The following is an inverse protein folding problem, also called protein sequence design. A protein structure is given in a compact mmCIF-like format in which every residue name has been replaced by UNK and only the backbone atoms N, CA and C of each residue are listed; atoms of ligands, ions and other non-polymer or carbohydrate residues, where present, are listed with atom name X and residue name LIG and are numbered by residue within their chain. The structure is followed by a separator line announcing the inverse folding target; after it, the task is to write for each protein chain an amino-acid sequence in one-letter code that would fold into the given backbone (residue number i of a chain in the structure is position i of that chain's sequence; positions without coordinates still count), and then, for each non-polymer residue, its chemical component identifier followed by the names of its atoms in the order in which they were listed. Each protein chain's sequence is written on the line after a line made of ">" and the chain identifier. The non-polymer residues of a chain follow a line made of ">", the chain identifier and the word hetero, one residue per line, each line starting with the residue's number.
data_IF_637765386060
#
_entry.id   IF_637765386060
#
_cell.length_a   1.000
_cell.length_b   1.000
_cell.length_c   1.000
_cell.angle_alpha   90.00
_cell.angle_beta   90.00
_cell.angle_gamma   90.00
#
_symmetry.space_group_name_H-M   'P 1'
#
loop_
_entity.id
_entity.type
_entity.pdbx_description
1 polymer ?
#
# COMPACT_ATOMS: atom_id res chain seq x y z
N UNK A 1 -4.49 20.31 -12.98
CA UNK A 1 -3.94 19.86 -11.31
C UNK A 1 -3.83 18.51 -11.07
N UNK A 2 -4.53 17.66 -11.50
CA UNK A 2 -5.08 15.95 -10.99
C UNK A 2 -3.90 15.34 -11.46
N UNK A 3 -2.95 15.37 -12.25
CA UNK A 3 -1.98 14.15 -12.65
C UNK A 3 -0.97 14.24 -11.74
N UNK A 4 -0.36 15.01 -10.52
CA UNK A 4 0.10 15.27 -9.36
C UNK A 4 -0.60 14.20 -8.36
N UNK A 5 -1.46 14.38 -8.46
CA UNK A 5 -1.94 13.65 -7.20
C UNK A 5 -2.34 12.29 -7.77
N UNK A 6 -2.67 11.87 -8.34
CA UNK A 6 -2.56 10.42 -8.94
C UNK A 6 -1.43 9.71 -8.95
N UNK A 7 0.12 10.40 -9.32
CA UNK A 7 1.12 9.88 -9.10
C UNK A 7 1.25 9.51 -7.89
N UNK A 8 1.14 10.69 -7.30
CA UNK A 8 1.47 10.78 -5.27
C UNK A 8 1.14 9.22 -4.67
N UNK A 9 -0.23 9.41 -5.14
CA UNK A 9 -1.27 8.26 -4.56
C UNK A 9 -0.14 6.96 -4.85
N UNK A 10 0.18 6.66 -6.07
CA UNK A 10 0.70 5.24 -6.32
C UNK A 10 2.05 5.04 -5.97
N UNK A 11 2.80 6.25 -5.72
CA UNK A 11 4.02 6.57 -4.82
C UNK A 11 4.13 5.58 -3.49
N UNK A 12 2.78 6.58 -2.51
CA UNK A 12 2.48 6.81 -1.49
C UNK A 12 1.81 5.40 -1.01
N UNK A 13 1.16 4.58 -1.63
CA UNK A 13 0.75 3.22 -1.91
C UNK A 13 1.99 1.81 -1.85
N UNK A 14 2.87 2.50 -3.21
CA UNK A 14 4.38 1.64 -3.05
C UNK A 14 5.20 1.33 -1.86
N UNK A 15 4.86 3.16 -1.71
CA UNK A 15 6.10 3.35 -0.45
C UNK A 15 5.31 2.37 0.55
N UNK A 16 4.77 2.51 1.00
CA UNK A 16 3.88 2.09 2.18
C UNK A 16 4.27 0.43 2.57
N UNK A 17 3.49 -0.05 1.05
CA UNK A 17 3.58 -1.25 0.74
C UNK A 17 5.16 -1.80 1.07
N UNK A 18 5.73 -1.47 0.77
CA UNK A 18 7.57 -1.57 0.77
C UNK A 18 7.85 -1.38 2.10
N UNK A 19 7.77 -0.55 2.73
CA UNK A 19 8.34 -0.20 4.29
C UNK A 19 7.35 -1.26 5.08
N UNK A 20 6.66 -1.35 5.54
CA UNK A 20 6.17 -2.25 6.28
C UNK A 20 6.42 -3.36 6.46
N UNK A 21 6.31 -4.48 5.32
CA UNK A 21 6.94 -5.29 5.91
C UNK A 21 8.38 -5.86 6.47
N UNK A 22 9.20 -4.31 5.78
CA UNK A 22 10.42 -4.84 6.44
C UNK A 22 10.61 -3.95 7.80
N UNK A 23 9.74 -3.44 8.23
CA UNK A 23 9.53 -3.12 9.47
C UNK A 23 9.12 -4.35 10.49
N UNK A 24 8.25 -5.46 10.06
CA UNK A 24 7.43 -6.16 10.49
C UNK A 24 8.87 -7.40 10.56
N UNK A 25 9.75 -7.07 9.32
CA UNK A 25 10.73 -7.96 9.24
C UNK A 25 12.14 -7.82 10.31
N UNK A 26 12.09 -6.97 10.96
CA UNK A 26 13.11 -6.11 11.56
C UNK A 26 12.41 -6.45 13.20
N UNK A 27 11.18 -5.80 13.44
CA UNK A 27 10.84 -5.89 14.64
C UNK A 27 10.35 -7.83 15.02
N UNK A 28 9.96 -9.12 13.79
CA UNK A 28 9.94 -10.35 14.23
C UNK A 28 11.24 -10.72 14.40
N UNK A 29 12.65 -9.72 14.50
CA UNK A 29 14.30 -10.31 14.84
C UNK A 29 14.52 -9.09 16.08
N UNK A 30 13.47 -8.83 16.80
CA UNK A 30 13.81 -8.24 18.06
C UNK A 30 13.62 -9.06 19.08
N UNK A 31 14.61 -9.56 19.81
CA UNK A 31 14.38 -10.59 21.24
C UNK A 31 12.86 -10.13 21.94
N UNK A 32 12.85 -8.73 21.96
CA UNK A 32 11.30 -8.13 22.65
C UNK A 32 9.95 -8.92 22.47
N UNK A 33 10.02 -9.67 21.04
CA UNK A 33 8.55 -9.91 20.38
C UNK A 33 8.88 -10.99 20.86
N UNK A 34 9.63 -11.54 21.50
CA UNK A 34 10.07 -13.20 22.03
C UNK A 34 10.01 -13.43 23.02
N UNK A 35 8.95 -14.30 24.03
CA UNK A 35 9.15 -14.72 25.22
C UNK A 35 9.11 -15.94 25.27
N UNK A 36 10.41 -17.09 25.68
CA UNK A 36 10.38 -18.26 25.62
C UNK A 36 10.08 -19.17 24.64
N UNK A 37 10.01 -18.58 23.51
CA UNK A 37 9.52 -18.75 22.31
C UNK A 37 7.93 -18.70 21.67
N UNK A 38 7.17 -17.56 22.99
CA UNK A 38 5.79 -16.97 22.59
C UNK A 38 6.14 -15.89 22.04
N UNK A 39 5.02 -15.79 21.17
CA UNK A 39 4.99 -14.21 20.79
C UNK A 39 4.36 -13.14 21.73
N UNK A 40 4.56 -11.98 22.03
CA UNK A 40 4.77 -11.20 22.96
C UNK A 40 3.35 -10.14 22.44
N UNK A 41 3.13 -9.45 23.36
CA UNK A 41 1.51 -8.32 23.41
C UNK A 41 2.54 -7.48 22.64
N UNK A 42 3.54 -7.47 22.96
CA UNK A 42 4.49 -6.47 21.72
C UNK A 42 4.47 -6.67 20.21
N UNK A 43 4.96 -7.78 19.88
CA UNK A 43 5.28 -8.13 18.63
C UNK A 43 3.73 -8.38 17.71
N UNK A 44 2.53 -8.56 18.92
CA UNK A 44 1.25 -8.59 18.11
C UNK A 44 0.58 -7.28 18.04
N UNK A 45 0.82 -6.23 18.29
CA UNK A 45 0.66 -5.00 18.37
C UNK A 45 1.23 -4.36 17.00
N UNK A 46 2.53 -4.57 17.15
CA UNK A 46 3.40 -4.01 15.33
C UNK A 46 2.82 -5.17 14.36
N UNK A 47 2.92 -6.21 14.85
CA UNK A 47 1.85 -6.85 13.49
C UNK A 47 0.58 -6.53 13.04
N UNK A 48 -0.21 -6.31 14.33
CA UNK A 48 -1.87 -5.94 13.53
C UNK A 48 -1.67 -4.29 12.94
N UNK A 49 -0.63 -3.41 13.44
CA UNK A 49 -0.21 -2.37 12.65
C UNK A 49 0.36 -2.19 11.69
N UNK A 50 1.05 -3.05 11.22
CA UNK A 50 1.82 -3.68 9.75
C UNK A 50 0.82 -3.95 8.80
N UNK A 51 -0.64 -4.69 9.55
CA UNK A 51 -1.30 -5.61 8.83
C UNK A 51 -2.08 -4.27 8.62
N UNK A 52 -2.87 -3.43 9.16
CA UNK A 52 -3.94 -2.60 9.08
C UNK A 52 -3.20 -1.65 8.15
N UNK A 53 -1.66 -1.10 8.00
CA UNK A 53 -1.02 -0.02 7.07
C UNK A 53 -1.34 -1.01 5.56
N UNK A 54 -0.45 -2.14 5.76
CA UNK A 54 -0.55 -2.63 4.55
C UNK A 54 -1.77 -2.62 3.61
N UNK A 55 -3.04 -2.91 4.23
CA UNK A 55 -4.28 -2.81 3.81
C UNK A 55 -4.47 -1.51 2.82
N UNK A 56 -4.29 -0.56 4.18
CA UNK A 56 -4.17 0.98 3.41
C UNK A 56 -3.54 0.73 2.21
N UNK A 57 -2.66 0.70 2.36
CA UNK A 57 -1.36 0.84 1.24
C UNK A 57 -1.98 -0.06 -0.12
N UNK A 58 -2.79 -1.34 0.15
CA UNK A 58 -3.13 -1.64 -0.77
C UNK A 58 -4.15 -1.33 -1.88
N UNK A 59 -4.88 -0.85 -0.64
CA UNK A 59 -6.53 0.09 -1.36
C UNK A 59 -5.95 1.07 -2.17
N UNK A 60 -5.02 1.85 -1.59
CA UNK A 60 -4.52 3.19 -2.47
C UNK A 60 -3.89 2.84 -3.97
N UNK A 61 -2.72 1.69 -3.87
CA UNK A 61 -2.36 0.94 -4.59
C UNK A 61 -3.71 0.68 -6.27
N UNK A 62 -4.87 0.04 -5.67
CA UNK A 62 -5.93 -0.24 -6.42
C UNK A 62 -7.03 0.54 -6.88
N UNK A 63 -7.00 1.74 -6.23
CA UNK A 63 -7.87 3.20 -6.41
C UNK A 63 -7.22 3.90 -7.42
N UNK A 64 -5.48 3.72 -7.31
CA UNK A 64 -4.32 4.21 -8.18
C UNK A 64 -4.79 3.56 -9.56
N UNK A 65 -4.81 2.39 -9.62
CA UNK A 65 -5.01 1.48 -10.84
C UNK A 65 -6.59 1.59 -11.34
N UNK A 66 -7.10 1.91 -10.72
CA UNK A 66 -8.30 1.85 -11.30
C UNK A 66 -8.80 3.06 -11.82
N UNK A 67 -8.27 4.42 -11.30
CA UNK A 67 -7.89 5.55 -11.47
C UNK A 67 -7.41 5.95 -13.68
N UNK A 68 -5.88 4.93 -13.18
CA UNK A 68 -5.34 4.74 -14.02
C UNK A 68 -5.73 3.72 -15.60
N UNK A 69 -7.08 3.24 -15.00
CA UNK A 69 -7.96 2.35 -16.28
C UNK A 69 -9.03 3.10 -16.38
N UNK A 70 -9.82 3.47 -15.61
CA UNK A 70 -11.01 4.19 -15.95
C UNK A 70 -10.69 5.39 -17.00
N UNK A 71 -9.27 6.55 -16.62
CA UNK A 71 -8.83 7.12 -17.70
C UNK A 71 -8.33 6.74 -19.41
N UNK A 72 -8.08 5.49 -19.33
CA UNK A 72 -7.79 4.48 -20.66
C UNK A 72 -8.38 4.69 -21.58
N UNK A 73 -9.89 4.30 -20.35
CA UNK A 73 -11.25 3.88 -21.40
C UNK A 73 -11.83 5.34 -22.20
N UNK A 74 -11.84 6.29 -21.07
CA UNK A 74 -12.10 7.62 -21.41
C UNK A 74 -11.28 8.40 -22.78
N UNK A 75 -9.85 7.79 -23.00
CA UNK A 75 -9.44 8.65 -23.94
C UNK A 75 -9.74 7.41 -25.23
N UNK A 76 -9.93 6.63 -25.44
CA UNK A 76 -9.97 5.68 -26.58
C UNK A 76 -11.61 6.53 -26.93
N UNK A 77 -13.07 6.71 -26.27
CA UNK A 77 -13.90 7.24 -26.63
C UNK A 77 -13.89 9.06 -26.66
N UNK A 78 -12.54 9.18 -26.77
CA UNK A 78 -12.68 10.86 -27.13
C UNK A 78 -11.53 10.50 -28.47
N UNK A 79 -10.96 9.90 -29.01
CA UNK A 79 -9.73 9.07 -30.20
C UNK A 79 -11.06 8.97 -31.29
N UNK A 80 -12.35 8.33 -30.69
CA UNK A 80 -13.39 7.76 -31.74
C UNK A 80 -14.42 9.03 -32.07
N UNK A 81 -14.65 9.95 -31.12
CA UNK A 81 -15.55 11.27 -31.11
C UNK A 81 -15.12 11.81 -32.17
N UNK A 82 -13.89 11.61 -32.74
CA UNK A 82 -12.47 12.72 -33.16
C UNK A 82 -12.28 12.13 -34.77
N UNK A 83 -12.81 11.19 -34.77
CA UNK A 83 -12.42 10.45 -36.30
C UNK A 83 -13.82 10.08 -36.63
#
# INVERSE_FOLDING_TARGET
>A
MTFRVSWFLLLVGVWNCVIWPNFMYNIAKDPRSWSGGEPTGFFLVHLVLVVVNVAIGLALLVLGLRGIRAKARASESGEQVRG
#
